data_IF_982570893180
#
_entry.id   IF_982570893180
#
_cell.length_a   1.000
_cell.length_b   1.000
_cell.length_c   1.000
_cell.angle_alpha   90.00
_cell.angle_beta   90.00
_cell.angle_gamma   90.00
#
_symmetry.space_group_name_H-M   'P 1'
#
loop_
_entity.id
_entity.type
_entity.pdbx_description
1 polymer ?
#
# COMPACT_ATOMS: atom_id res chain seq x y z
N UNK A 1 14.44 41.06 -79.66
CA UNK A 1 14.06 41.44 -78.36
C UNK A 1 13.45 40.61 -77.72
N UNK A 2 14.11 40.03 -76.83
CA UNK A 2 15.21 40.37 -75.55
C UNK A 2 13.88 41.01 -74.46
N UNK A 3 13.90 40.66 -73.41
CA UNK A 3 14.87 40.18 -72.31
C UNK A 3 13.35 38.81 -71.77
N UNK A 4 14.10 37.48 -71.23
CA UNK A 4 14.88 37.45 -70.01
C UNK A 4 14.12 38.19 -68.57
N UNK A 5 13.65 36.74 -68.13
CA UNK A 5 13.13 37.00 -66.46
C UNK A 5 13.27 36.13 -66.01
N UNK A 6 13.81 34.88 -65.45
CA UNK A 6 13.68 34.36 -64.86
C UNK A 6 13.15 33.85 -63.38
N UNK A 7 12.13 33.38 -63.03
CA UNK A 7 12.17 32.73 -61.62
C UNK A 7 12.16 31.10 -61.50
N UNK A 8 13.03 30.91 -60.90
CA UNK A 8 13.86 30.03 -60.05
C UNK A 8 12.88 28.95 -59.75
N UNK A 9 12.21 27.60 -60.52
CA UNK A 9 11.76 26.23 -59.98
C UNK A 9 12.75 25.63 -59.44
N UNK A 10 12.27 26.34 -57.72
CA UNK A 10 12.69 25.66 -56.50
C UNK A 10 12.52 24.17 -56.43
N UNK A 11 13.81 23.47 -56.48
CA UNK A 11 13.72 21.71 -56.41
C UNK A 11 13.32 21.32 -55.26
N UNK A 12 12.08 20.24 -55.60
CA UNK A 12 10.97 19.17 -54.65
C UNK A 12 12.42 18.54 -54.75
N UNK A 13 12.87 18.06 -52.91
CA UNK A 13 13.21 16.84 -52.84
C UNK A 13 14.48 17.21 -51.95
N UNK A 14 14.49 17.26 -50.68
CA UNK A 14 15.67 16.67 -49.69
C UNK A 14 14.71 16.41 -48.26
N UNK A 15 14.53 15.37 -48.03
CA UNK A 15 13.53 14.55 -47.17
C UNK A 15 13.87 15.09 -45.56
N UNK A 16 12.51 15.59 -45.12
CA UNK A 16 12.43 15.75 -43.83
C UNK A 16 11.59 14.45 -43.69
N UNK A 17 12.71 13.47 -43.22
CA UNK A 17 12.29 12.50 -42.51
C UNK A 17 11.35 12.41 -41.72
N UNK A 18 9.94 11.94 -42.23
CA UNK A 18 8.88 11.92 -41.83
C UNK A 18 8.73 10.69 -40.32
N UNK A 19 9.14 11.73 -39.58
CA UNK A 19 9.11 10.46 -38.00
C UNK A 19 7.92 10.47 -37.78
N UNK A 20 7.57 9.09 -38.47
CA UNK A 20 6.37 8.24 -37.98
C UNK A 20 6.68 7.68 -36.93
N UNK A 21 6.12 8.49 -35.36
CA UNK A 21 5.85 7.86 -34.23
C UNK A 21 4.74 7.02 -34.76
N UNK A 22 5.26 5.60 -34.44
CA UNK A 22 3.86 5.18 -34.22
C UNK A 22 2.71 5.37 -33.49
N UNK A 23 2.07 6.25 -33.18
CA UNK A 23 0.74 6.48 -32.75
C UNK A 23 0.37 5.55 -31.76
N UNK A 24 0.89 5.77 -30.05
CA UNK A 24 0.99 4.85 -29.05
C UNK A 24 -0.19 4.96 -28.34
N UNK A 25 -1.50 5.31 -29.34
CA UNK A 25 -2.67 5.63 -29.18
C UNK A 25 -3.02 7.01 -28.50
N UNK A 26 -3.66 6.06 -27.28
CA UNK A 26 -3.89 7.26 -26.20
C UNK A 26 -2.78 7.58 -25.28
N UNK A 27 -1.70 7.23 -25.33
CA UNK A 27 -0.91 7.72 -24.61
C UNK A 27 0.49 8.77 -24.84
N UNK A 28 -0.10 9.12 -26.35
CA UNK A 28 1.04 9.96 -26.32
C UNK A 28 0.41 11.16 -27.64
N UNK A 29 -0.79 10.67 -28.39
CA UNK A 29 -1.63 11.55 -28.71
C UNK A 29 -2.89 12.87 -27.74
N UNK A 30 -3.79 12.02 -26.74
CA UNK A 30 -3.75 12.67 -25.78
C UNK A 30 -3.55 13.97 -25.12
N UNK A 31 -1.81 13.68 -24.99
CA UNK A 31 -1.26 14.85 -24.05
C UNK A 31 -1.22 15.90 -24.24
N UNK A 32 -1.13 16.02 -25.93
CA UNK A 32 -0.52 17.44 -26.74
C UNK A 32 -2.22 18.17 -26.66
N UNK A 33 -2.82 18.99 -26.08
CA UNK A 33 -4.30 19.81 -26.47
C UNK A 33 -4.12 19.99 -27.90
N UNK A 34 -5.01 19.47 -28.49
CA UNK A 34 -4.93 20.16 -29.54
C UNK A 34 -5.50 22.03 -29.86
N UNK A 35 -4.47 22.80 -30.73
CA UNK A 35 -4.49 24.22 -30.81
C UNK A 35 -5.84 24.72 -31.15
N UNK A 36 -6.21 23.48 -31.94
CA UNK A 36 -7.96 24.13 -32.61
C UNK A 36 -8.80 23.70 -31.77
N UNK A 37 -9.65 23.88 -31.50
CA UNK A 37 -10.79 23.25 -31.22
C UNK A 37 -11.24 22.75 -32.19
N UNK A 38 -11.54 21.22 -31.54
CA UNK A 38 -12.61 20.19 -32.06
C UNK A 38 -13.99 19.92 -31.82
N UNK A 39 -14.41 20.18 -32.85
CA UNK A 39 -16.32 19.52 -32.61
C UNK A 39 -15.99 18.13 -31.38
N UNK A 40 -16.76 18.00 -31.03
CA UNK A 40 -17.42 16.80 -30.46
C UNK A 40 -18.91 16.10 -30.90
N UNK A 41 -18.42 15.09 -31.03
CA UNK A 41 -19.56 14.61 -31.72
C UNK A 41 -20.61 14.82 -30.51
N UNK A 42 -22.41 15.17 -30.73
CA UNK A 42 -23.04 15.33 -29.72
C UNK A 42 -23.18 16.34 -28.86
N UNK A 43 -21.97 17.07 -28.72
CA UNK A 43 -21.90 18.40 -27.90
C UNK A 43 -22.20 19.90 -28.72
N UNK A 44 -22.96 20.54 -28.37
CA UNK A 44 -23.34 21.62 -28.84
C UNK A 44 -22.06 23.05 -28.22
N UNK A 45 -21.83 23.82 -29.35
CA UNK A 45 -20.48 24.95 -29.31
C UNK A 45 -20.98 25.42 -27.99
N UNK A 46 -22.59 25.51 -27.48
CA UNK A 46 -22.55 26.51 -26.39
C UNK A 46 -22.59 25.64 -25.20
N UNK A 47 -22.76 24.00 -24.83
CA UNK A 47 -22.69 23.75 -24.09
C UNK A 47 -20.79 23.01 -23.36
N UNK A 48 -20.31 23.69 -24.72
CA UNK A 48 -19.04 23.67 -24.80
C UNK A 48 -18.38 25.16 -23.57
N UNK A 49 -18.94 26.10 -24.31
CA UNK A 49 -18.66 27.54 -23.95
C UNK A 49 -19.14 27.30 -22.44
N UNK A 50 -20.40 27.49 -22.13
CA UNK A 50 -20.94 27.18 -20.62
C UNK A 50 -19.97 25.94 -19.74
N UNK A 51 -19.35 24.94 -20.13
CA UNK A 51 -18.59 24.17 -19.22
C UNK A 51 -17.30 24.99 -18.66
N UNK A 52 -16.89 25.97 -19.70
CA UNK A 52 -15.69 26.32 -19.63
C UNK A 52 -15.80 27.48 -18.75
N UNK A 53 -16.94 28.11 -19.17
CA UNK A 53 -17.40 29.69 -17.85
C UNK A 53 -17.35 28.77 -16.60
N UNK A 54 -18.15 27.50 -15.97
CA UNK A 54 -17.58 26.69 -15.48
C UNK A 54 -17.31 26.70 -14.70
N UNK A 55 -15.96 25.70 -15.53
CA UNK A 55 -14.95 25.48 -14.74
C UNK A 55 -13.75 26.62 -14.43
N UNK A 56 -14.02 28.16 -15.09
CA UNK A 56 -13.15 29.23 -15.08
C UNK A 56 -13.91 29.67 -13.73
N UNK A 57 -15.03 30.13 -13.29
CA UNK A 57 -15.81 30.02 -11.95
C UNK A 57 -15.29 29.58 -10.98
N UNK A 58 -15.11 28.12 -11.10
CA UNK A 58 -14.60 27.57 -10.21
C UNK A 58 -12.97 27.09 -9.67
N UNK A 59 -12.40 27.50 -10.69
CA UNK A 59 -10.75 27.90 -10.39
C UNK A 59 -10.59 29.52 -9.84
N UNK A 60 -11.35 30.49 -10.13
CA UNK A 60 -11.67 32.13 -9.66
C UNK A 60 -11.78 31.26 -8.10
N UNK A 61 -12.88 31.01 -7.96
CA UNK A 61 -13.69 30.82 -6.76
C UNK A 61 -12.48 29.97 -5.51
N UNK A 62 -11.72 28.88 -6.50
CA UNK A 62 -10.98 28.20 -5.46
C UNK A 62 -9.07 29.00 -5.44
N UNK A 63 -8.98 29.87 -6.07
CA UNK A 63 -8.02 31.09 -5.97
C UNK A 63 -8.48 32.50 -4.93
N UNK A 64 -9.86 32.62 -4.90
CA UNK A 64 -10.47 33.58 -3.70
C UNK A 64 -10.45 32.96 -2.45
N UNK A 65 -10.79 31.20 -1.96
CA UNK A 65 -10.71 30.96 -1.33
C UNK A 65 -9.41 30.46 -0.50
N UNK A 66 -8.29 30.45 -1.19
CA UNK A 66 -6.81 30.32 -0.86
C UNK A 66 -6.48 32.07 -0.65
N UNK A 67 -7.01 32.52 -1.03
CA UNK A 67 -6.43 34.07 -0.73
C UNK A 67 -7.35 34.68 0.22
N UNK A 68 -8.63 33.96 0.69
CA UNK A 68 -9.49 34.25 1.34
C UNK A 68 -8.83 33.61 3.18
N UNK A 69 -8.56 32.50 2.92
CA UNK A 69 -7.99 31.69 3.70
C UNK A 69 -6.50 32.68 5.06
N UNK A 70 -5.90 32.89 3.86
CA UNK A 70 -4.61 33.82 4.64
C UNK A 70 -4.83 34.72 4.44
N UNK A 71 -5.22 35.98 5.34
CA UNK A 71 -5.35 37.21 5.39
C UNK A 71 -4.24 38.24 6.01
N UNK A 72 -3.20 37.23 5.93
CA UNK A 72 -1.47 37.67 6.31
C UNK A 72 -0.28 37.81 5.16
N UNK A 73 -1.05 37.36 3.68
CA UNK A 73 0.65 37.54 2.99
C UNK A 73 -0.67 38.08 1.52
N UNK A 74 -1.17 39.66 2.04
CA UNK A 74 -1.11 40.62 1.00
C UNK A 74 -0.05 41.51 0.38
N UNK A 75 0.08 41.22 -1.42
CA UNK A 75 0.84 41.87 -2.02
C UNK A 75 2.64 41.47 -2.49
N UNK A 76 2.08 41.15 -3.61
CA UNK A 76 3.76 41.30 -4.38
C UNK A 76 5.28 40.07 -4.06
N UNK A 77 5.34 39.91 -3.02
CA UNK A 77 6.60 39.68 -2.27
C UNK A 77 6.50 37.86 -2.68
N UNK A 78 5.88 37.10 -2.50
CA UNK A 78 5.90 35.57 -2.92
C UNK A 78 5.83 35.16 -4.28
N UNK A 79 5.79 36.47 -5.22
CA UNK A 79 6.12 35.37 -6.85
C UNK A 79 7.38 35.99 -6.90
N UNK A 80 8.40 36.83 -5.81
CA UNK A 80 9.58 36.87 -5.67
C UNK A 80 10.18 35.44 -5.01
N UNK A 81 9.93 35.09 -4.14
CA UNK A 81 10.19 34.41 -3.56
C UNK A 81 10.72 32.86 -4.07
N UNK A 82 9.68 32.45 -4.78
CA UNK A 82 9.82 31.36 -6.08
C UNK A 82 11.22 31.16 -6.23
N UNK A 83 11.63 31.96 -6.02
CA UNK A 83 13.07 32.06 -7.23
C UNK A 83 14.30 32.50 -5.91
N UNK A 84 14.35 32.37 -4.82
CA UNK A 84 15.65 32.65 -4.17
C UNK A 84 15.40 31.21 -3.29
N UNK A 85 16.97 30.29 -3.01
CA UNK A 85 17.42 29.85 -2.48
C UNK A 85 16.80 29.30 -1.28
N UNK A 86 16.24 27.56 -1.02
CA UNK A 86 16.07 27.69 0.50
C UNK A 86 16.75 27.98 1.61
N UNK A 87 15.60 29.08 2.44
CA UNK A 87 16.11 30.25 3.45
C UNK A 87 16.35 28.85 4.31
N UNK A 88 17.40 28.06 4.96
CA UNK A 88 17.24 27.35 6.50
C UNK A 88 16.26 28.00 7.49
N UNK A 89 15.02 27.18 7.31
CA UNK A 89 14.24 27.34 9.08
C UNK A 89 14.71 27.88 10.07
N UNK A 90 14.49 28.94 10.06
CA UNK A 90 14.73 30.18 11.09
C UNK A 90 13.71 29.36 12.65
N UNK A 91 13.94 29.62 13.69
CA UNK A 91 13.58 29.02 14.82
C UNK A 91 12.29 29.71 14.98
N UNK A 92 12.24 30.24 14.86
CA UNK A 92 10.59 31.26 14.36
C UNK A 92 9.26 30.22 13.69
N UNK A 93 9.39 29.12 13.41
CA UNK A 93 8.62 28.41 12.56
C UNK A 93 7.49 28.35 13.31
N UNK A 94 6.38 28.97 12.58
CA UNK A 94 4.97 28.51 13.75
C UNK A 94 4.66 26.93 13.99
N UNK A 95 5.25 25.95 12.90
CA UNK A 95 5.41 24.47 13.39
C UNK A 95 6.25 24.11 14.17
N UNK A 96 7.09 24.90 14.78
CA UNK A 96 8.37 24.36 15.88
C UNK A 96 7.88 24.51 17.02
N UNK A 97 6.47 24.93 17.06
CA UNK A 97 5.51 24.69 18.26
C UNK A 97 5.60 23.18 18.73
N UNK A 98 6.05 22.39 19.33
CA UNK A 98 5.98 21.07 19.55
C UNK A 98 5.06 21.08 21.08
N UNK A 99 3.88 20.13 20.55
CA UNK A 99 3.09 20.01 21.58
C UNK A 99 3.95 19.86 23.19
N UNK A 100 3.50 20.53 24.28
CA UNK A 100 4.01 20.27 25.46
C UNK A 100 3.81 18.68 26.17
N UNK A 101 2.90 18.23 25.72
CA UNK A 101 2.53 16.73 25.92
C UNK A 101 3.04 15.54 25.36
N UNK A 102 3.63 15.84 23.95
CA UNK A 102 4.33 14.99 23.37
C UNK A 102 5.83 15.10 23.77
N UNK A 103 6.32 16.23 24.72
CA UNK A 103 7.60 16.51 24.95
C UNK A 103 7.31 15.84 26.59
N UNK A 104 6.59 15.73 27.08
CA UNK A 104 6.68 15.57 28.58
C UNK A 104 6.50 13.86 27.93
N UNK A 105 5.54 13.03 27.53
CA UNK A 105 5.66 11.52 27.28
C UNK A 105 6.89 11.16 26.70
N UNK A 106 7.63 11.65 25.72
CA UNK A 106 9.24 11.47 25.06
C UNK A 106 9.94 11.49 26.27
N UNK A 107 9.95 12.54 27.08
CA UNK A 107 11.08 12.55 28.51
C UNK A 107 10.34 11.27 29.39
N UNK A 108 9.47 10.95 29.53
CA UNK A 108 8.94 9.61 30.08
C UNK A 108 9.76 8.45 29.61
N UNK A 109 9.34 8.47 28.19
CA UNK A 109 9.51 7.05 27.32
C UNK A 109 11.23 6.70 27.98
N UNK A 110 11.88 8.48 27.54
CA UNK A 110 13.69 7.64 27.63
C UNK A 110 13.76 7.68 28.62
N UNK A 111 13.15 8.36 30.17
CA UNK A 111 13.64 7.55 31.29
C UNK A 111 13.31 6.15 31.48
N UNK A 112 12.18 5.14 31.33
CA UNK A 112 11.48 4.19 31.29
C UNK A 112 12.71 2.88 30.37
N UNK A 113 12.87 3.16 29.19
CA UNK A 113 13.89 3.25 28.09
C UNK A 113 15.36 2.92 28.75
N UNK A 114 15.77 3.64 29.74
CA UNK A 114 17.37 3.88 30.33
C UNK A 114 16.80 2.89 31.46
N UNK A 115 15.96 3.10 32.27
CA UNK A 115 15.94 2.31 33.07
C UNK A 115 16.16 0.43 32.59
N UNK A 116 15.15 -0.18 31.53
CA UNK A 116 15.29 -0.72 30.58
C UNK A 116 16.47 -1.17 30.62
N UNK A 117 17.22 -0.37 30.15
CA UNK A 117 19.30 -1.01 29.67
C UNK A 117 19.65 -0.46 30.69
N UNK A 118 19.34 0.13 31.37
CA UNK A 118 20.16 0.23 33.39
C UNK A 118 20.48 -1.09 33.64
N UNK A 119 19.57 -2.32 33.46
CA UNK A 119 19.76 -3.73 33.40
C UNK A 119 19.51 -4.18 35.10
N UNK A 120 19.32 -2.88 35.99
CA UNK A 120 18.81 -2.87 37.14
C UNK A 120 17.69 -4.12 37.83
N UNK A 121 16.54 -3.99 36.92
CA UNK A 121 15.29 -4.90 37.27
C UNK A 121 15.83 -6.28 36.79
N UNK A 122 16.70 -6.26 36.15
CA UNK A 122 17.22 -7.34 35.55
C UNK A 122 18.43 -8.45 36.56
N UNK A 123 19.15 -7.44 37.08
CA UNK A 123 20.45 -8.01 37.97
C UNK A 123 19.50 -7.97 39.30
N UNK A 124 18.41 -7.31 39.85
CA UNK A 124 17.71 -7.90 41.14
C UNK A 124 17.69 -8.91 40.98
N UNK A 125 16.22 -9.73 39.67
CA UNK A 125 16.07 -10.73 39.49
C UNK A 125 16.95 -11.98 39.39
N UNK A 126 18.15 -11.70 38.72
CA UNK A 126 18.98 -12.29 38.86
C UNK A 126 19.35 -13.42 40.13
N UNK A 127 19.77 -11.70 40.91
CA UNK A 127 19.89 -11.91 42.24
C UNK A 127 19.60 -12.49 43.22
N UNK A 128 17.82 -12.39 42.91
CA UNK A 128 17.05 -13.31 43.78
C UNK A 128 16.85 -15.09 43.27
N UNK A 129 17.38 -14.74 42.06
CA UNK A 129 17.36 -16.18 41.65
C UNK A 129 18.67 -17.16 42.21
N UNK A 130 19.78 -16.75 42.00
CA UNK A 130 20.63 -16.86 42.70
C UNK A 130 20.81 -17.36 44.16
N UNK A 131 20.57 -16.57 44.68
CA UNK A 131 19.62 -16.82 46.31
C UNK A 131 19.40 -17.83 46.61
N UNK A 132 18.12 -18.35 45.85
CA UNK A 132 17.17 -19.21 45.80
C UNK A 132 17.80 -20.53 44.97
N UNK A 133 18.99 -20.38 44.40
CA UNK A 133 19.86 -21.19 43.75
C UNK A 133 20.68 -21.84 45.22
N UNK A 134 21.26 -20.82 45.58
CA UNK A 134 22.58 -20.82 46.33
C UNK A 134 21.57 -21.70 47.93
N UNK A 135 20.48 -21.22 48.41
CA UNK A 135 19.49 -22.19 49.39
C UNK A 135 19.21 -23.22 49.15
N UNK A 136 19.04 -23.35 47.61
CA UNK A 136 18.67 -25.10 47.19
C UNK A 136 19.96 -25.97 47.51
N UNK A 137 21.17 -25.23 47.16
CA UNK A 137 22.30 -26.41 47.05
C UNK A 137 22.68 -26.43 48.32
N UNK A 138 22.33 -25.32 49.73
CA UNK A 138 22.40 -25.77 50.79
C UNK A 138 22.04 -26.39 51.75
N UNK A 139 20.68 -26.88 51.17
CA UNK A 139 19.35 -27.71 51.58
C UNK A 139 19.28 -26.80 52.79
N UNK A 140 19.05 -25.26 52.90
CA UNK A 140 18.11 -24.68 53.87
C UNK A 140 16.80 -24.16 53.22
N UNK A 141 16.86 -24.45 52.25
CA UNK A 141 14.88 -24.29 52.29
C UNK A 141 14.20 -25.17 53.36
N UNK A 142 13.29 -24.55 53.96
CA UNK A 142 12.24 -25.91 54.51
C UNK A 142 11.44 -26.29 53.62
N UNK A 143 11.10 -27.84 53.97
CA UNK A 143 10.48 -28.50 53.05
C UNK A 143 8.72 -27.74 53.17
N UNK A 144 8.39 -26.75 54.32
CA UNK A 144 6.96 -25.96 54.40
C UNK A 144 7.41 -25.32 53.03
N UNK A 145 8.25 -24.16 53.23
CA UNK A 145 8.37 -23.12 52.13
C UNK A 145 8.48 -23.66 50.67
N UNK A 146 9.17 -24.24 50.99
CA UNK A 146 9.54 -24.95 49.22
C UNK A 146 8.21 -25.64 48.56
N UNK A 147 7.72 -26.41 49.35
CA UNK A 147 5.86 -26.58 49.32
C UNK A 147 4.62 -25.90 48.70
N UNK A 148 4.85 -24.46 49.77
CA UNK A 148 3.66 -23.66 49.42
C UNK A 148 4.01 -22.83 48.54
N UNK A 149 5.53 -22.28 48.19
CA UNK A 149 5.91 -21.44 47.38
C UNK A 149 6.09 -21.71 45.71
N UNK A 150 6.90 -22.79 45.77
CA UNK A 150 7.68 -23.19 44.31
C UNK A 150 7.12 -24.43 44.09
N UNK A 151 6.15 -25.39 44.55
CA UNK A 151 5.54 -26.32 44.03
C UNK A 151 4.23 -25.83 43.71
N UNK A 152 3.96 -26.46 42.09
CA UNK A 152 2.78 -26.64 41.87
C UNK A 152 1.72 -27.24 42.16
N UNK A 153 0.10 -26.77 42.73
CA UNK A 153 -0.44 -27.93 43.63
C UNK A 153 -1.59 -28.11 42.13
N UNK A 154 -1.23 -29.21 41.36
CA UNK A 154 -2.10 -29.35 40.64
C UNK A 154 -3.99 -29.24 40.59
N UNK A 155 -3.87 -30.10 41.90
CA UNK A 155 -5.35 -30.22 42.43
C UNK A 155 -5.60 -28.33 42.79
N UNK A 156 -5.16 -27.91 43.54
CA UNK A 156 -5.65 -26.41 43.54
C UNK A 156 -5.67 -25.57 42.40
N UNK A 157 -4.36 -25.72 41.49
CA UNK A 157 -4.26 -25.15 40.22
C UNK A 157 -6.06 -24.94 38.90
N UNK A 158 -6.50 -26.49 39.23
CA UNK A 158 -7.70 -26.38 38.73
C UNK A 158 -8.82 -26.00 39.61
N UNK A 159 -8.88 -25.92 40.56
CA UNK A 159 -10.15 -25.07 41.50
C UNK A 159 -10.06 -23.58 41.55
N UNK A 160 -9.14 -22.79 41.80
CA UNK A 160 -8.78 -21.93 41.20
C UNK A 160 -8.78 -20.84 40.41
N UNK A 161 -8.51 -21.92 39.25
CA UNK A 161 -9.34 -21.10 38.41
C UNK A 161 -10.64 -21.07 37.86
N UNK A 162 -11.28 -21.52 38.65
CA UNK A 162 -12.62 -21.43 38.48
C UNK A 162 -13.53 -20.67 39.87
N UNK A 163 -12.48 -20.44 40.57
CA UNK A 163 -13.35 -19.47 41.59
C UNK A 163 -12.25 -18.18 41.67
N UNK A 164 -11.52 -17.85 41.18
CA UNK A 164 -10.92 -16.32 41.01
C UNK A 164 -12.52 -15.51 39.62
N UNK A 165 -12.81 -16.43 38.99
CA UNK A 165 -13.92 -15.70 38.26
C UNK A 165 -15.50 -15.80 38.97
N UNK A 166 -15.31 -15.65 40.18
CA UNK A 166 -17.06 -14.41 40.89
C UNK A 166 -16.24 -12.97 41.04
N UNK A 167 -16.97 -12.04 40.71
CA UNK A 167 -16.55 -10.97 40.09
C UNK A 167 -16.31 -10.13 41.40
N UNK A 168 -15.46 -9.57 41.59
CA UNK A 168 -15.17 -8.08 41.84
C UNK A 168 -14.69 -7.26 40.71
N UNK A 169 -15.70 -6.45 40.00
CA UNK A 169 -15.43 -5.84 38.58
C UNK A 169 -14.59 -5.24 38.31
N UNK A 170 -13.84 -6.34 36.79
CA UNK A 170 -13.67 -5.37 35.91
C UNK A 170 -13.43 -6.40 34.64
N UNK A 171 -14.20 -6.51 33.69
CA UNK A 171 -13.96 -7.23 32.27
C UNK A 171 -13.35 -7.85 31.87
N UNK A 172 -13.71 -9.06 31.18
CA UNK A 172 -13.51 -9.89 29.93
C UNK A 172 -12.78 -11.10 29.79
N UNK A 173 -12.86 -12.20 29.72
CA UNK A 173 -12.99 -12.62 28.53
C UNK A 173 -13.15 -14.66 28.49
N UNK A 174 -14.63 -14.86 28.97
CA UNK A 174 -14.34 -16.33 28.53
C UNK A 174 -13.72 -16.42 27.55
N UNK A 175 -12.78 -17.78 26.98
CA UNK A 175 -12.45 -18.27 25.74
C UNK A 175 -12.59 -20.11 25.96
N UNK A 176 -13.87 -19.95 25.90
CA UNK A 176 -14.14 -21.70 25.58
C UNK A 176 -13.15 -22.61 24.20
N UNK A 177 -12.47 -23.46 24.91
CA UNK A 177 -12.13 -24.69 24.24
C UNK A 177 -13.02 -25.15 23.69
N UNK A 178 -12.99 -25.69 22.54
CA UNK A 178 -13.46 -26.66 21.77
C UNK A 178 -12.36 -27.61 20.73
N UNK A 179 -12.26 -28.57 21.64
CA UNK A 179 -11.94 -29.69 21.14
C UNK A 179 -12.25 -30.22 20.04
N UNK A 180 -11.28 -30.62 19.25
CA UNK A 180 -11.47 -31.59 18.12
C UNK A 180 -9.98 -31.98 17.36
N UNK A 181 -9.04 -33.13 18.10
CA UNK A 181 -8.68 -34.16 17.62
C UNK A 181 -7.60 -33.50 16.00
N UNK A 182 -6.50 -34.17 16.00
CA UNK A 182 -5.88 -34.87 14.82
C UNK A 182 -4.05 -34.65 15.00
N UNK A 183 -3.21 -35.37 15.80
CA UNK A 183 -1.94 -36.03 14.88
C UNK A 183 -0.56 -34.54 15.00
N UNK A 184 0.07 -35.05 15.59
CA UNK A 184 1.93 -34.99 15.39
C UNK A 184 2.45 -33.85 15.82
N UNK A 185 3.53 -34.02 15.84
CA UNK A 185 4.91 -33.17 16.45
C UNK A 185 4.61 -31.65 16.13
N UNK A 186 5.27 -30.94 17.00
CA UNK A 186 5.61 -29.24 16.55
C UNK A 186 5.30 -28.03 17.78
N UNK A 187 6.11 -27.86 18.74
CA UNK A 187 6.20 -27.07 19.92
C UNK A 187 5.37 -25.70 19.07
N UNK A 188 4.84 -24.66 20.05
CA UNK A 188 4.01 -23.64 19.57
C UNK A 188 3.90 -23.13 20.94
N UNK A 189 5.07 -22.35 21.29
CA UNK A 189 5.19 -21.61 22.40
C UNK A 189 4.61 -20.41 21.90
N UNK A 190 3.56 -19.76 22.63
CA UNK A 190 2.24 -18.77 22.75
C UNK A 190 3.64 -17.59 22.87
N UNK A 191 3.39 -17.12 21.87
CA UNK A 191 4.06 -15.47 20.92
C UNK A 191 3.06 -14.45 21.72
N UNK A 192 3.49 -13.81 22.99
CA UNK A 192 3.19 -12.54 23.37
C UNK A 192 3.48 -11.48 22.63
N UNK A 193 2.81 -11.17 21.71
CA UNK A 193 3.05 -10.01 20.70
C UNK A 193 2.93 -8.52 21.49
N UNK A 194 3.45 -7.76 21.98
CA UNK A 194 3.30 -6.35 22.47
C UNK A 194 2.39 -6.29 21.20
N UNK A 195 1.55 -5.46 22.04
CA UNK A 195 -0.22 -4.73 21.29
C UNK A 195 0.52 -3.35 20.69
N UNK A 196 0.86 -3.21 19.17
CA UNK A 196 1.02 -2.07 19.25
C UNK A 196 0.16 -0.90 18.74
N UNK A 197 1.19 0.16 19.27
CA UNK A 197 -0.12 1.89 19.71
C UNK A 197 -0.31 1.85 18.67
N UNK A 198 -1.87 1.85 18.77
CA UNK A 198 -3.00 2.70 17.59
C UNK A 198 -4.18 1.52 17.66
N UNK A 199 -4.31 0.46 18.70
CA UNK A 199 -6.25 0.52 18.41
C UNK A 199 -6.54 1.12 19.36
N UNK A 200 -7.32 1.91 18.63
CA UNK A 200 -8.71 2.83 18.35
C UNK A 200 -9.64 1.57 19.26
N UNK A 201 -10.43 1.38 20.17
CA UNK A 201 -10.87 0.61 20.91
C UNK A 201 -12.90 0.89 20.37
N UNK A 202 -13.07 0.70 18.97
CA UNK A 202 -14.08 0.47 18.28
C UNK A 202 -14.47 -1.18 18.74
N UNK A 203 -15.37 -1.31 19.92
CA UNK A 203 -16.07 -2.41 20.14
C UNK A 203 -16.40 -3.22 19.22
N UNK A 204 -15.58 -3.32 17.85
CA UNK A 204 -16.80 -4.49 17.21
C UNK A 204 -16.23 -5.53 17.78
N UNK A 205 -17.68 -5.88 17.30
CA UNK A 205 -17.62 -7.84 18.14
C UNK A 205 -16.51 -8.44 17.47
N UNK A 206 -16.29 -9.10 18.49
CA UNK A 206 -15.03 -10.12 17.97
C UNK A 206 -15.94 -11.35 16.67
N UNK A 207 -16.63 -11.42 16.58
CA UNK A 207 -17.83 -12.47 15.60
C UNK A 207 -17.62 -11.40 14.72
N UNK A 208 -17.95 -9.79 14.27
CA UNK A 208 -17.89 -9.33 13.22
C UNK A 208 -16.83 -9.06 12.65
N UNK A 209 -15.83 -8.86 13.28
CA UNK A 209 -14.40 -9.21 12.88
C UNK A 209 -13.58 -10.25 12.54
N UNK A 210 -14.04 -11.58 13.14
CA UNK A 210 -13.71 -12.56 12.15
C UNK A 210 -14.62 -12.87 10.76
N UNK A 211 -15.68 -12.79 10.95
CA UNK A 211 -16.47 -12.64 9.46
C UNK A 211 -15.55 -11.89 8.60
N UNK A 212 -15.13 -10.55 8.93
CA UNK A 212 -14.42 -9.85 7.86
C UNK A 212 -13.30 -10.20 7.53
N UNK A 213 -12.40 -10.71 7.78
CA UNK A 213 -11.62 -11.36 8.22
C UNK A 213 -11.43 -12.54 6.67
N UNK A 214 -12.57 -13.09 7.06
CA UNK A 214 -13.03 -14.20 6.55
C UNK A 214 -12.99 -13.78 5.24
N UNK A 215 -13.98 -12.99 4.86
CA UNK A 215 -14.68 -12.71 3.66
C UNK A 215 -13.64 -12.44 2.83
N UNK A 216 -12.79 -11.16 3.54
CA UNK A 216 -11.32 -10.14 2.75
C UNK A 216 -10.70 -11.63 2.52
N UNK A 217 -10.05 -12.56 3.43
CA UNK A 217 -9.79 -13.43 2.40
C UNK A 217 -10.25 -14.74 1.21
N UNK A 218 -11.34 -14.69 1.20
CA UNK A 218 -12.69 -15.01 0.24
C UNK A 218 -12.39 -14.35 -1.28
N UNK A 219 -12.93 -13.00 -0.79
CA UNK A 219 -12.61 -12.28 -2.05
C UNK A 219 -10.97 -11.99 -2.82
N UNK A 220 -9.98 -12.37 -1.98
CA UNK A 220 -8.77 -12.00 -1.89
C UNK A 220 -8.25 -13.46 -2.90
N UNK A 221 -8.78 -14.66 -2.34
CA UNK A 221 -8.53 -15.95 -3.58
C UNK A 221 -9.48 -15.90 -4.63
N UNK A 222 -10.68 -15.75 -4.79
CA UNK A 222 -11.40 -15.19 -5.74
C UNK A 222 -11.01 -14.42 -6.73
N UNK A 223 -10.56 -13.04 -6.76
CA UNK A 223 -9.87 -12.26 -7.33
C UNK A 223 -7.95 -12.72 -7.98
N UNK A 224 -7.45 -13.74 -7.08
CA UNK A 224 -6.18 -14.21 -7.39
C UNK A 224 -6.79 -15.42 -8.85
N UNK A 225 -7.99 -16.22 -8.45
CA UNK A 225 -8.62 -16.85 -9.21
C UNK A 225 -8.92 -16.03 -10.92
N UNK A 226 -9.78 -15.10 -10.69
CA UNK A 226 -10.54 -14.51 -11.90
C UNK A 226 -9.13 -14.20 -12.66
N UNK A 227 -7.83 -13.66 -12.14
CA UNK A 227 -6.38 -13.26 -12.40
C UNK A 227 -6.01 -14.34 -13.49
N UNK A 228 -6.13 -15.46 -12.81
CA UNK A 228 -5.25 -16.89 -13.30
C UNK A 228 -6.23 -17.30 -14.58
N UNK A 229 -7.63 -17.04 -14.42
CA UNK A 229 -8.11 -17.38 -15.51
C UNK A 229 -8.27 -16.27 -16.70
N UNK A 230 -8.05 -15.62 -16.74
CA UNK A 230 -7.69 -14.19 -17.62
C UNK A 230 -6.41 -14.34 -17.88
N UNK A 231 -5.42 -14.76 -17.48
CA UNK A 231 -4.39 -15.21 -17.75
C UNK A 231 -4.48 -16.54 -18.61
N UNK A 232 -5.02 -17.47 -18.52
CA UNK A 232 -4.98 -18.47 -19.23
C UNK A 232 -5.91 -18.41 -20.47
N UNK A 233 -6.86 -17.28 -20.63
CA UNK A 233 -7.56 -17.11 -21.67
C UNK A 233 -6.65 -16.37 -22.68
N UNK A 234 -5.33 -15.55 -22.27
CA UNK A 234 -4.96 -14.73 -22.81
C UNK A 234 -3.97 -15.77 -23.06
N UNK A 235 -3.14 -16.65 -22.96
CA UNK A 235 -2.75 -17.58 -23.25
C UNK A 235 -3.05 -18.32 -24.56
N UNK A 236 -4.44 -18.75 -23.90
CA UNK A 236 -5.30 -19.68 -24.92
C UNK A 236 -5.46 -18.53 -26.60
N UNK A 237 -5.62 -17.56 -26.43
CA UNK A 237 -5.79 -16.61 -27.85
C UNK A 237 -4.55 -16.64 -28.15
N UNK A 238 -3.72 -16.47 -27.58
CA UNK A 238 -1.67 -16.29 -28.41
C UNK A 238 -1.75 -17.74 -29.00
N UNK A 239 -2.05 -18.96 -28.28
CA UNK A 239 -1.95 -20.35 -28.61
C UNK A 239 -3.01 -20.12 -30.10
N UNK A 240 -4.38 -20.01 -30.25
CA UNK A 240 -4.78 -20.18 -31.42
C UNK A 240 -4.19 -19.19 -32.42
N UNK A 241 -4.05 -17.96 -32.36
CA UNK A 241 -3.56 -17.23 -33.05
C UNK A 241 -1.68 -18.04 -33.50
N UNK A 242 -1.32 -18.32 -33.26
CA UNK A 242 0.21 -19.48 -33.46
C UNK A 242 -0.47 -20.55 -34.24
N UNK A 243 -1.50 -21.31 -34.25
CA UNK A 243 -1.94 -22.28 -34.42
C UNK A 243 -2.70 -21.81 -35.83
N UNK A 244 -3.53 -20.26 -35.62
CA UNK A 244 -4.17 -19.67 -36.97
C UNK A 244 -2.61 -19.70 -38.15
N UNK A 245 -1.32 -19.11 -37.60
CA UNK A 245 -0.12 -18.78 -38.63
C UNK A 245 0.17 -20.27 -39.09
N UNK A 246 0.31 -21.10 -38.38
CA UNK A 246 0.77 -22.36 -38.91
C UNK A 246 -0.03 -23.27 -39.75
N UNK A 247 -1.05 -23.21 -39.84
CA UNK A 247 -1.93 -23.36 -40.46
C UNK A 247 -2.12 -22.54 -41.58
N UNK A 248 -2.14 -21.68 -41.74
CA UNK A 248 -2.12 -20.79 -42.83
C UNK A 248 -0.79 -20.75 -43.69
N UNK A 249 0.49 -20.79 -43.08
CA UNK A 249 1.99 -21.00 -43.53
C UNK A 249 1.52 -22.45 -44.20
N UNK A 250 1.19 -23.69 -43.30
CA UNK A 250 1.54 -24.94 -44.18
C UNK A 250 0.42 -24.74 -45.22
N UNK A 251 -0.85 -24.17 -45.61
CA UNK A 251 -1.64 -23.67 -46.98
C UNK A 251 -0.90 -23.12 -47.87
N UNK A 252 -0.06 -21.83 -47.48
CA UNK A 252 0.61 -21.47 -48.59
C UNK A 252 1.60 -22.30 -49.18
N UNK A 253 2.45 -23.37 -48.18
CA UNK A 253 3.39 -23.96 -48.87
C UNK A 253 3.01 -25.20 -49.90
N UNK A 254 1.64 -25.54 -49.27
CA UNK A 254 1.03 -25.95 -50.36
C UNK A 254 0.88 -25.81 -51.21
N UNK A 255 -0.05 -24.51 -51.45
CA UNK A 255 -0.21 -23.55 -52.83
C UNK A 255 1.17 -23.65 -53.94
N UNK A 256 2.00 -23.29 -53.31
CA UNK A 256 3.32 -22.92 -53.98
C UNK A 256 3.75 -24.45 -54.52
N UNK A 257 3.64 -25.57 -54.02
CA UNK A 257 4.36 -26.88 -54.48
C UNK A 257 3.27 -27.06 -55.45
N UNK A 258 1.82 -26.92 -55.26
CA UNK A 258 0.90 -26.78 -56.15
C UNK A 258 0.89 -26.47 -57.76
N UNK A 259 1.02 -25.06 -56.99
CA UNK A 259 1.59 -23.96 -58.42
C UNK A 259 2.88 -24.44 -59.28
N UNK A 260 4.04 -24.94 -58.26
CA UNK A 260 5.03 -25.42 -59.64
C UNK A 260 4.92 -26.93 -59.97
N UNK A 261 4.02 -27.72 -59.51
CA UNK A 261 3.78 -28.71 -60.43
C UNK A 261 2.80 -28.52 -61.63
N UNK A 262 1.93 -27.63 -61.57
CA UNK A 262 1.02 -27.01 -62.55
C UNK A 262 1.84 -26.39 -63.79
N UNK A 263 3.51 -25.51 -63.28
CA UNK A 263 3.94 -25.10 -64.15
C UNK A 263 5.13 -26.33 -65.35
N UNK A 264 5.37 -27.23 -64.34
CA UNK A 264 5.81 -28.47 -64.83
C UNK A 264 4.98 -29.37 -65.70
N UNK A 265 3.92 -28.82 -66.07
CA UNK A 265 2.95 -29.66 -66.82
C UNK A 265 2.58 -29.29 -68.36
N UNK A 266 3.31 -28.09 -68.45
CA UNK A 266 3.33 -27.33 -69.42
C UNK A 266 4.38 -27.12 -70.85
#
# INVERSE_FOLDING_TARGET
MGEDGGEAKAAAGAGAKRVVVESLGWLTESSIMPKKHRAIEGVGASSILELKAQLYKSQEESKRDRLSRDPIYTSDHHHLEVHRAKKKITADDPFSHRNSGVQARAAKDKLELKAVNDGSASYAALERKAELYEKLVRGELSDEEDKEKYCVDFFRKGLEHDELQQPQGNTSSNTEWHDEDGGDDGSVVPIIRPVGLGQTAATVDRSEHKRFVMEVHEEAKLAREKASDLKIRRQEQAAARQEKLKRAYLKKQLEKLKASSKGDQI
#
